data_IF_920846203798
#
_entry.id   IF_920846203798
#
_cell.length_a   1.000
_cell.length_b   1.000
_cell.length_c   1.000
_cell.angle_alpha   90.00
_cell.angle_beta   90.00
_cell.angle_gamma   90.00
#
_symmetry.space_group_name_H-M   'P 1'
#
loop_
_entity.id
_entity.type
_entity.pdbx_description
1 polymer ?
#
# COMPACT_ATOMS: atom_id res chain seq x y z
N UNK A 1 35.32 -44.58 -62.07
CA UNK A 1 35.73 -43.51 -61.21
C UNK A 1 35.25 -43.65 -59.88
N UNK A 2 36.03 -44.58 -59.15
CA UNK A 2 36.00 -44.65 -58.16
C UNK A 2 36.37 -43.66 -56.86
N UNK A 3 35.70 -43.11 -55.88
CA UNK A 3 36.21 -42.39 -55.25
C UNK A 3 36.08 -43.03 -54.00
N UNK A 4 37.29 -43.42 -53.65
CA UNK A 4 37.90 -43.95 -52.48
C UNK A 4 37.19 -43.30 -50.97
N UNK A 5 37.00 -43.96 -49.82
CA UNK A 5 36.75 -43.98 -48.66
C UNK A 5 37.33 -43.71 -47.65
N UNK A 6 38.10 -42.20 -48.17
CA UNK A 6 39.42 -42.06 -47.30
C UNK A 6 39.34 -40.60 -47.13
N UNK A 7 38.63 -40.10 -47.84
CA UNK A 7 38.83 -38.63 -47.33
C UNK A 7 37.48 -37.84 -46.61
N UNK A 8 36.55 -38.70 -45.66
CA UNK A 8 35.62 -38.21 -45.21
C UNK A 8 35.73 -37.92 -43.65
N UNK A 9 37.24 -37.61 -42.87
CA UNK A 9 38.12 -37.70 -41.71
C UNK A 9 38.45 -35.86 -41.57
N UNK A 10 38.29 -35.59 -42.02
CA UNK A 10 39.08 -34.47 -41.94
C UNK A 10 38.14 -32.99 -41.43
N UNK A 11 36.94 -33.16 -40.97
CA UNK A 11 35.90 -31.89 -40.88
C UNK A 11 35.46 -32.22 -39.61
N UNK A 12 36.09 -32.69 -37.93
CA UNK A 12 35.89 -32.34 -37.07
C UNK A 12 36.13 -31.01 -36.47
N UNK A 13 35.74 -30.07 -36.83
CA UNK A 13 35.60 -28.88 -36.68
C UNK A 13 35.04 -28.93 -34.72
N UNK A 14 35.46 -28.89 -33.62
CA UNK A 14 35.35 -28.61 -32.43
C UNK A 14 34.09 -27.59 -32.34
N UNK A 15 32.73 -28.01 -32.52
CA UNK A 15 31.77 -26.96 -32.30
C UNK A 15 31.52 -26.76 -30.31
N UNK A 16 32.42 -25.86 -30.15
CA UNK A 16 32.23 -25.34 -28.60
C UNK A 16 30.84 -24.94 -28.28
N UNK A 17 30.00 -25.66 -27.85
CA UNK A 17 28.82 -25.12 -27.19
C UNK A 17 28.67 -24.25 -26.00
N UNK A 18 28.99 -23.07 -26.09
CA UNK A 18 29.34 -22.05 -25.21
C UNK A 18 27.18 -22.28 -25.32
N UNK A 19 27.53 -22.75 -23.51
CA UNK A 19 25.98 -22.79 -23.10
C UNK A 19 25.70 -21.28 -22.73
N UNK A 20 25.10 -20.83 -23.23
CA UNK A 20 24.58 -19.38 -22.65
C UNK A 20 24.03 -19.91 -21.31
N UNK A 21 24.77 -19.20 -20.52
CA UNK A 21 23.36 -19.36 -19.41
C UNK A 21 22.33 -18.58 -19.43
N UNK A 22 20.75 -19.39 -19.44
CA UNK A 22 19.98 -18.66 -19.07
C UNK A 22 19.80 -17.86 -18.13
N UNK A 23 18.94 -17.70 -18.23
CA UNK A 23 18.37 -16.36 -17.08
C UNK A 23 17.93 -16.90 -16.02
N UNK A 24 18.85 -16.57 -15.28
CA UNK A 24 18.78 -17.35 -13.75
C UNK A 24 17.64 -16.90 -13.19
N UNK A 25 16.72 -17.91 -13.53
CA UNK A 25 15.50 -17.45 -12.68
C UNK A 25 15.64 -17.19 -11.04
N UNK A 26 15.96 -15.76 -11.32
CA UNK A 26 15.82 -14.95 -9.73
C UNK A 26 15.06 -15.55 -8.85
N UNK A 27 15.59 -16.40 -8.18
CA UNK A 27 14.76 -16.92 -6.21
C UNK A 27 13.75 -15.97 -6.02
N UNK A 28 12.23 -16.33 -6.39
CA UNK A 28 10.57 -15.27 -6.37
C UNK A 28 11.22 -14.02 -5.32
N UNK A 29 12.19 -13.12 -5.64
CA UNK A 29 12.16 -12.07 -4.39
C UNK A 29 10.78 -11.56 -3.61
N UNK A 30 10.82 -12.29 -2.14
CA UNK A 30 10.06 -11.94 -1.43
C UNK A 30 9.11 -10.52 -1.37
N UNK A 31 8.19 -10.65 -1.12
CA UNK A 31 7.09 -9.46 -0.88
C UNK A 31 7.34 -8.92 0.73
N UNK A 32 7.61 -7.69 0.96
CA UNK A 32 7.84 -7.92 2.72
C UNK A 32 6.17 -6.93 2.80
N UNK A 33 5.70 -6.85 3.74
CA UNK A 33 4.73 -6.12 4.10
C UNK A 33 5.09 -5.75 5.57
N UNK A 34 4.98 -4.09 5.84
CA UNK A 34 5.18 -3.98 7.39
C UNK A 34 4.11 -3.25 7.82
N UNK A 35 3.08 -3.43 9.00
CA UNK A 35 2.33 -2.79 9.68
C UNK A 35 3.09 -1.61 10.61
N UNK A 36 2.74 -0.34 10.34
CA UNK A 36 3.45 0.98 10.88
C UNK A 36 2.65 1.67 12.44
N UNK A 37 1.34 0.80 12.20
CA UNK A 37 0.31 1.29 13.18
C UNK A 37 -0.66 1.96 12.47
N UNK A 38 -2.38 1.94 12.76
CA UNK A 38 -3.18 3.05 12.35
C UNK A 38 -3.40 2.43 10.78
N UNK A 39 -2.99 3.08 9.55
CA UNK A 39 -3.26 2.70 8.32
C UNK A 39 -1.81 2.84 7.68
N UNK A 40 -0.77 3.29 8.49
CA UNK A 40 0.74 3.36 7.48
C UNK A 40 1.10 1.77 7.53
N UNK A 41 1.34 1.57 6.41
CA UNK A 41 2.24 0.34 5.80
C UNK A 41 3.06 0.75 5.08
N UNK A 42 4.18 -0.47 4.95
CA UNK A 42 5.25 -0.28 4.41
C UNK A 42 5.47 -1.22 3.03
N UNK A 43 5.92 -1.64 1.58
CA UNK A 43 5.66 -2.11 1.05
C UNK A 43 7.31 -2.58 0.74
N UNK A 44 7.94 -3.39 0.61
CA UNK A 44 9.04 -4.03 -0.07
C UNK A 44 8.87 -4.76 -1.06
N UNK A 45 9.23 -4.76 -2.54
CA UNK A 45 8.74 -4.80 -3.70
C UNK A 45 10.16 -6.01 -3.90
N UNK A 46 10.08 -7.41 -4.24
CA UNK A 46 10.91 -8.15 -5.45
C UNK A 46 11.75 -7.62 -5.50
N UNK A 47 11.86 -6.14 -6.48
CA UNK A 47 12.77 -5.23 -7.12
C UNK A 47 13.56 -4.51 -6.16
N UNK A 48 13.45 -4.44 -4.90
CA UNK A 48 13.51 -3.54 -3.82
C UNK A 48 13.02 -2.24 -3.60
N UNK A 49 11.87 -1.76 -4.36
CA UNK A 49 11.00 -0.81 -4.76
C UNK A 49 10.67 -0.76 -3.08
N UNK A 50 10.06 0.50 -3.13
CA UNK A 50 9.11 0.56 -1.31
C UNK A 50 8.13 1.72 -1.78
N UNK A 51 7.08 1.62 -1.38
CA UNK A 51 5.99 1.66 -0.92
C UNK A 51 5.50 1.78 0.27
N UNK A 52 4.95 2.95 0.05
CA UNK A 52 4.35 3.36 1.33
C UNK A 52 2.91 4.14 1.42
N UNK A 53 2.10 3.53 2.17
CA UNK A 53 0.59 3.97 2.00
C UNK A 53 0.31 4.74 3.86
N UNK A 54 -0.53 5.62 3.26
CA UNK A 54 -0.88 6.79 5.16
C UNK A 54 0.26 6.50 5.67
N UNK A 55 1.20 7.01 5.66
CA UNK A 55 2.39 7.57 6.49
C UNK A 55 2.18 8.54 7.80
N UNK A 56 1.43 8.13 8.76
CA UNK A 56 0.86 8.78 10.17
C UNK A 56 2.36 7.84 10.70
N UNK A 57 2.83 8.45 11.20
CA UNK A 57 4.28 8.27 11.91
C UNK A 57 4.72 8.60 12.92
N UNK A 58 5.02 10.25 12.85
CA UNK A 58 5.60 10.94 13.08
C UNK A 58 4.96 11.08 14.94
N UNK A 59 3.77 11.95 14.81
CA UNK A 59 3.00 11.75 15.74
C UNK A 59 1.64 10.57 16.00
N UNK A 60 2.25 9.61 15.66
CA UNK A 60 1.11 8.04 15.66
C UNK A 60 1.38 8.02 16.84
N UNK A 61 0.43 7.47 18.36
CA UNK A 61 0.94 6.79 19.32
C UNK A 61 1.54 4.96 19.30
N UNK A 62 0.84 4.41 18.23
CA UNK A 62 0.93 3.35 18.26
C UNK A 62 2.35 3.11 17.27
N UNK A 63 2.67 3.76 16.43
CA UNK A 63 4.28 3.73 16.00
C UNK A 63 5.40 3.51 16.54
N UNK A 64 5.51 2.61 16.49
CA UNK A 64 7.59 1.72 17.26
C UNK A 64 8.33 3.19 16.93
N UNK A 65 8.91 3.55 18.58
CA UNK A 65 9.48 4.66 18.34
C UNK A 65 10.86 4.90 17.52
N UNK A 66 11.65 4.00 17.26
CA UNK A 66 12.61 3.21 16.07
C UNK A 66 11.92 3.90 14.07
N UNK A 67 10.46 3.97 14.13
CA UNK A 67 9.87 4.29 13.11
C UNK A 67 9.29 5.87 13.19
N UNK A 68 9.28 6.38 13.89
CA UNK A 68 9.00 7.87 14.30
C UNK A 68 9.45 8.85 13.53
N UNK A 69 11.02 8.32 13.02
CA UNK A 69 11.73 9.28 12.60
C UNK A 69 11.93 8.74 10.91
N UNK A 70 11.29 10.07 10.17
CA UNK A 70 10.74 9.83 8.17
C UNK A 70 12.05 9.16 7.84
N UNK A 71 13.15 9.38 8.32
CA UNK A 71 14.15 9.15 7.49
C UNK A 71 14.72 7.12 7.91
N UNK A 72 14.35 6.76 8.93
CA UNK A 72 14.09 5.48 9.30
C UNK A 72 13.65 4.50 7.90
N UNK A 73 12.54 5.36 7.37
CA UNK A 73 12.24 4.73 6.01
C UNK A 73 13.07 4.38 4.85
N UNK A 74 13.82 5.58 5.19
CA UNK A 74 15.24 5.12 4.00
C UNK A 74 14.71 5.70 2.60
N UNK A 75 14.78 4.76 1.53
CA UNK A 75 14.71 5.13 0.34
C UNK A 75 13.06 5.19 0.28
N UNK A 76 12.30 5.90 -0.27
CA UNK A 76 10.62 5.87 -0.89
C UNK A 76 10.70 5.97 -2.19
N UNK A 77 10.28 5.28 -2.92
CA UNK A 77 9.80 5.46 -4.21
C UNK A 77 8.43 5.85 -4.45
N UNK A 78 7.11 5.25 -3.95
CA UNK A 78 5.61 5.91 -3.70
C UNK A 78 5.22 5.95 -2.66
N UNK A 79 4.73 7.22 -2.49
CA UNK A 79 3.87 7.25 -1.12
C UNK A 79 2.28 7.43 -1.92
N UNK A 80 1.32 6.81 -1.35
CA UNK A 80 0.19 6.07 -1.49
C UNK A 80 -0.81 7.20 -0.34
N UNK A 81 -1.89 8.13 -0.78
CA UNK A 81 -2.87 8.70 0.12
C UNK A 81 -3.94 7.94 0.01
N UNK A 82 -4.87 7.01 0.93
CA UNK A 82 -6.30 6.94 0.67
C UNK A 82 -7.21 8.02 1.07
N UNK A 83 -7.05 8.93 1.80
CA UNK A 83 -7.77 10.03 1.90
C UNK A 83 -6.93 10.65 3.11
N UNK A 84 -7.66 12.28 2.90
CA UNK A 84 -7.15 13.43 4.00
C UNK A 84 -6.98 13.65 5.19
N UNK A 85 -7.63 12.73 6.13
CA UNK A 85 -7.36 12.59 7.36
C UNK A 85 -6.20 12.42 8.10
N UNK A 86 -6.05 13.66 8.85
CA UNK A 86 -4.91 13.83 9.94
C UNK A 86 -3.93 12.26 10.16
N UNK A 87 -4.83 11.23 10.51
CA UNK A 87 -4.29 10.11 11.54
C UNK A 87 -4.12 8.95 9.63
N UNK A 88 -3.69 9.52 8.73
CA UNK A 88 -3.43 8.97 7.30
C UNK A 88 -2.45 9.89 6.65
N UNK A 89 -2.53 10.79 6.79
CA UNK A 89 -1.49 11.86 6.19
C UNK A 89 0.02 12.60 7.04
N UNK A 90 -0.34 12.56 8.69
CA UNK A 90 0.27 12.66 9.73
C UNK A 90 0.19 14.48 9.86
N UNK A 91 -1.18 14.67 9.50
CA UNK A 91 -1.48 16.31 9.42
C UNK A 91 -2.02 16.92 11.04
N UNK A 92 -2.45 18.19 10.73
CA UNK A 92 -3.19 18.83 12.19
C UNK A 92 -4.33 17.92 13.16
N UNK A 93 -5.06 17.25 12.18
CA UNK A 93 -6.01 16.89 12.86
C UNK A 93 -5.34 15.06 13.74
N UNK A 94 -4.06 15.10 13.61
CA UNK A 94 -3.45 14.28 14.14
C UNK A 94 -2.40 14.70 15.07
N UNK A 95 -2.72 15.88 15.64
CA UNK A 95 -1.53 16.60 16.40
C UNK A 95 -0.33 17.30 15.78
N UNK A 96 -0.40 17.42 14.30
CA UNK A 96 0.62 18.46 13.97
C UNK A 96 0.36 19.70 13.69
N UNK A 97 1.22 20.41 14.19
CA UNK A 97 0.92 22.17 14.42
C UNK A 97 1.74 23.04 13.36
N UNK A 98 2.76 22.53 12.94
CA UNK A 98 3.58 23.24 12.00
C UNK A 98 3.38 23.78 10.71
N UNK A 99 1.70 23.35 10.16
CA UNK A 99 1.36 23.40 8.60
C UNK A 99 1.61 22.40 7.86
N UNK A 100 2.46 21.64 7.90
CA UNK A 100 2.64 20.92 7.06
C UNK A 100 2.32 19.06 7.57
N UNK A 101 2.80 17.76 6.73
CA UNK A 101 2.16 16.60 7.03
C UNK A 101 3.34 15.59 6.77
N UNK A 102 3.30 14.26 7.34
CA UNK A 102 4.27 13.36 7.61
C UNK A 102 4.73 13.25 5.62
N UNK A 103 2.89 12.96 5.02
CA UNK A 103 3.52 12.83 3.37
C UNK A 103 4.37 14.10 2.92
N UNK A 104 4.03 14.84 3.30
CA UNK A 104 4.58 16.42 2.79
C UNK A 104 5.99 16.29 2.99
N UNK A 105 6.41 15.60 4.44
CA UNK A 105 7.57 16.02 4.97
C UNK A 105 8.58 15.00 3.63
N UNK A 106 8.10 13.24 4.01
CA UNK A 106 8.65 12.31 3.40
C UNK A 106 8.72 12.68 1.93
N UNK A 107 7.55 13.01 1.27
CA UNK A 107 7.67 13.43 -0.12
C UNK A 107 8.90 14.37 -0.46
N UNK A 108 9.02 15.56 -0.03
CA UNK A 108 10.47 16.09 -0.15
C UNK A 108 11.67 15.38 0.24
N UNK A 109 11.77 14.44 1.41
CA UNK A 109 13.11 14.26 1.79
C UNK A 109 13.66 12.65 0.39
N UNK A 110 12.42 12.60 0.18
CA UNK A 110 12.48 11.04 -0.90
C UNK A 110 12.66 11.37 -2.16
N UNK A 111 11.64 12.22 -2.57
CA UNK A 111 11.66 12.80 -3.88
C UNK A 111 10.77 11.39 -4.59
N UNK A 112 9.81 10.60 -3.70
CA UNK A 112 8.79 9.81 -4.18
C UNK A 112 7.48 10.52 -4.99
N UNK A 113 6.89 9.52 -6.11
CA UNK A 113 6.08 10.00 -6.32
C UNK A 113 4.68 9.69 -4.89
N UNK A 114 3.76 10.81 -5.23
CA UNK A 114 2.71 11.21 -4.05
C UNK A 114 1.66 10.61 -5.12
N UNK A 115 0.73 9.82 -4.76
CA UNK A 115 -0.44 9.29 -5.02
C UNK A 115 -1.63 9.20 -4.55
N UNK A 116 -2.69 10.41 -4.76
CA UNK A 116 -3.99 10.40 -4.37
C UNK A 116 -5.02 10.44 -4.77
N UNK A 117 -6.60 10.57 -4.79
CA UNK A 117 -7.73 11.30 -5.86
C UNK A 117 -7.26 12.48 -6.21
N UNK A 118 -7.97 12.96 -7.71
CA UNK A 118 -6.90 14.30 -8.01
C UNK A 118 -7.16 15.23 -7.44
N UNK A 119 -8.32 15.05 -6.48
CA UNK A 119 -8.77 16.79 -5.98
C UNK A 119 -7.62 17.00 -4.84
N UNK A 120 -7.40 15.85 -3.81
CA UNK A 120 -6.14 15.73 -2.66
C UNK A 120 -5.22 16.07 -3.26
N UNK A 121 -4.61 15.34 -4.63
CA UNK A 121 -3.17 15.81 -4.92
C UNK A 121 -2.79 17.14 -5.86
N UNK A 122 -4.12 17.96 -6.23
CA UNK A 122 -3.87 19.37 -6.29
C UNK A 122 -3.85 20.07 -5.10
N UNK A 123 -4.76 19.87 -4.12
CA UNK A 123 -4.71 20.73 -3.02
C UNK A 123 -3.36 20.26 -2.22
N UNK A 124 -2.77 19.28 -2.06
CA UNK A 124 -0.89 19.01 -2.23
C UNK A 124 0.00 19.91 -2.17
N UNK A 125 -0.56 19.96 -3.46
CA UNK A 125 0.58 21.02 -4.43
C UNK A 125 -0.08 22.38 -4.13
N UNK A 126 -0.72 22.71 -4.63
CA UNK A 126 -1.33 24.28 -3.65
C UNK A 126 -0.47 24.59 -2.75
N UNK A 127 -0.85 23.70 -1.48
CA UNK A 127 -0.46 23.84 -0.14
C UNK A 127 1.23 23.72 0.05
N UNK A 128 2.18 23.61 -1.19
CA UNK A 128 3.44 22.96 -1.68
C UNK A 128 3.94 22.15 -0.36
N UNK A 129 2.92 21.37 -0.34
CA UNK A 129 3.42 19.90 0.10
C UNK A 129 4.02 18.83 -0.61
N UNK A 130 3.07 18.61 -1.66
CA UNK A 130 3.99 18.23 -2.88
C UNK A 130 4.37 18.78 -4.14
N UNK A 131 5.51 18.51 -4.47
CA UNK A 131 6.13 19.38 -6.07
C UNK A 131 5.17 19.01 -6.78
N UNK A 132 4.84 19.44 -7.90
CA UNK A 132 4.11 19.49 -8.94
C UNK A 132 4.58 17.95 -9.87
N UNK A 133 5.84 18.21 -10.25
CA UNK A 133 6.73 16.98 -10.50
C UNK A 133 6.72 15.48 -9.99
N UNK A 134 6.29 15.50 -8.74
CA UNK A 134 5.78 13.99 -7.57
C UNK A 134 4.66 13.66 -7.56
N UNK A 135 3.63 14.47 -7.98
CA UNK A 135 2.34 14.45 -7.64
C UNK A 135 1.39 13.77 -9.16
N UNK A 136 0.53 12.83 -8.46
CA UNK A 136 0.12 11.87 -9.76
C UNK A 136 -1.39 11.71 -8.77
N UNK A 137 -2.14 12.69 -9.68
CA UNK A 137 -3.55 12.60 -8.87
C UNK A 137 -4.45 10.93 -10.07
N UNK A 138 -4.87 10.57 -9.31
CA UNK A 138 -5.91 9.47 -9.93
C UNK A 138 -7.32 9.40 -9.76
N UNK A 139 -7.96 8.77 -10.68
CA UNK A 139 -9.70 8.85 -10.49
C UNK A 139 -9.35 7.68 -10.04
N UNK A 140 -11.12 6.84 -9.63
CA UNK A 140 -11.18 5.18 -9.32
C UNK A 140 -11.42 4.62 -10.60
N UNK A 141 -10.52 3.45 -10.58
CA UNK A 141 -10.50 2.49 -11.46
C UNK A 141 -9.49 2.92 -12.23
N UNK A 142 -8.58 4.19 -12.21
CA UNK A 142 -7.56 4.76 -12.77
C UNK A 142 -6.00 3.64 -12.25
N UNK A 143 -4.89 3.71 -13.68
CA UNK A 143 -4.20 2.14 -13.49
C UNK A 143 -2.99 3.14 -13.27
N UNK A 144 -1.38 3.10 -13.00
CA UNK A 144 -0.55 4.00 -13.27
C UNK A 144 0.85 2.75 -12.85
N UNK A 145 1.87 3.14 -13.11
CA UNK A 145 2.91 2.54 -12.82
C UNK A 145 4.03 3.54 -12.29
N UNK A 146 3.99 3.98 -11.54
CA UNK A 146 5.12 5.22 -10.81
C UNK A 146 6.08 4.64 -10.08
N UNK A 147 6.50 3.32 -10.11
CA UNK A 147 7.57 2.70 -9.54
C UNK A 147 8.07 1.83 -10.55
N UNK A 148 8.38 2.10 -11.94
CA UNK A 148 8.14 1.11 -12.93
C UNK A 148 6.90 0.29 -13.69
N UNK A 149 7.52 -0.21 -14.82
CA UNK A 149 6.47 -0.82 -15.98
C UNK A 149 5.95 -2.55 -15.04
N UNK A 150 6.43 -2.67 -14.39
CA UNK A 150 5.94 -3.99 -13.61
C UNK A 150 5.07 -3.85 -12.25
N UNK A 151 5.31 -2.90 -11.46
CA UNK A 151 4.30 -2.84 -10.57
C UNK A 151 2.80 -1.49 -11.11
N UNK A 152 1.96 -2.11 -10.76
CA UNK A 152 0.54 -1.78 -11.21
C UNK A 152 -0.06 -1.07 -9.91
N UNK A 153 -0.26 0.46 -9.73
CA UNK A 153 -1.05 0.58 -8.79
C UNK A 153 -2.74 1.22 -9.08
N UNK A 154 -3.93 0.44 -8.64
CA UNK A 154 -5.06 0.58 -9.07
C UNK A 154 -5.85 1.33 -7.95
N UNK A 155 -6.85 2.47 -8.28
CA UNK A 155 -7.41 3.24 -7.28
C UNK A 155 -8.52 2.18 -7.21
N UNK A 156 -8.91 2.26 -5.87
CA UNK A 156 -10.66 1.63 -6.13
C UNK A 156 -11.79 2.27 -4.90
N UNK A 157 -12.80 2.37 -5.11
CA UNK A 157 -13.87 2.41 -4.24
C UNK A 157 -13.39 2.38 -2.82
N UNK A 158 -13.29 3.41 -1.65
CA UNK A 158 -13.86 3.28 -0.54
C UNK A 158 -14.58 4.23 0.04
N UNK A 159 -16.17 3.60 1.54
CA UNK A 159 -17.30 4.25 1.52
C UNK A 159 -16.78 4.98 2.70
N UNK A 160 -16.31 6.19 2.71
CA UNK A 160 -16.20 6.73 3.51
C UNK A 160 -15.85 8.71 3.49
N UNK A 161 -15.10 9.41 4.25
CA UNK A 161 -15.24 10.91 3.84
C UNK A 161 -13.75 11.03 3.87
N UNK A 162 -13.58 12.53 3.42
CA UNK A 162 -12.61 12.69 3.30
C UNK A 162 -11.86 14.68 3.33
N UNK A 163 -11.82 14.79 4.73
CA UNK A 163 -11.59 15.93 5.24
C UNK A 163 -10.18 16.49 5.76
N UNK A 164 -9.84 17.54 4.87
CA UNK A 164 -8.43 17.44 5.42
C UNK A 164 -8.36 19.14 6.53
N UNK A 165 -7.92 19.08 7.66
CA UNK A 165 -7.62 19.80 8.61
C UNK A 165 -6.19 20.81 8.21
N UNK A 166 -6.18 21.87 8.40
CA UNK A 166 -5.16 22.56 8.15
C UNK A 166 -5.03 23.30 9.79
N UNK A 167 -4.09 23.81 9.93
CA UNK A 167 -3.73 24.72 11.21
C UNK A 167 -2.59 26.10 10.36
N UNK A 168 -3.10 26.92 10.80
CA UNK A 168 -2.45 28.22 10.45
C UNK A 168 -0.99 28.03 11.42
N UNK A 169 0.26 28.01 11.44
CA UNK A 169 1.20 27.99 12.14
C UNK A 169 1.22 29.52 13.16
N UNK A 170 1.10 30.50 12.61
CA UNK A 170 1.46 31.77 12.90
C UNK A 170 0.02 32.25 13.82
N UNK A 171 -1.63 31.90 13.36
CA UNK A 171 -2.61 32.30 14.24
C UNK A 171 -3.18 31.09 14.82
N UNK A 172 -2.61 29.82 14.92
CA UNK A 172 -3.15 28.39 15.31
C UNK A 172 -4.97 28.49 15.02
N UNK A 173 -5.04 29.25 13.89
CA UNK A 173 -6.84 29.03 13.48
C UNK A 173 -6.53 27.42 12.39
N UNK A 174 -7.44 27.21 13.30
CA UNK A 174 -7.31 25.32 12.45
C UNK A 174 -9.41 26.08 11.18
N UNK A 175 -8.87 25.31 10.23
CA UNK A 175 -9.48 25.19 9.04
C UNK A 175 -9.89 23.62 8.54
N UNK A 176 -11.07 23.10 8.12
CA UNK A 176 -11.53 21.69 7.54
C UNK A 176 -12.18 22.25 6.61
N UNK A 177 -11.80 21.15 5.28
CA UNK A 177 -12.51 21.33 4.27
C UNK A 177 -12.97 20.01 3.27
N UNK A 178 -13.36 19.70 2.75
CA UNK A 178 -13.39 18.26 2.00
C UNK A 178 -12.61 18.41 0.98
N UNK A 179 -12.01 16.80 0.92
CA UNK A 179 -10.51 16.63 0.25
C UNK A 179 -10.69 15.73 -0.88
N UNK A 180 -11.01 15.74 -1.82
CA UNK A 180 -11.34 14.64 -2.54
C UNK A 180 -12.49 13.30 -1.94
N UNK A 181 -12.01 12.59 -2.69
CA UNK A 181 -12.64 11.13 -2.56
C UNK A 181 -11.96 9.89 -1.45
N UNK A 182 -12.57 9.43 -0.44
CA UNK A 182 -11.84 8.09 0.21
C UNK A 182 -11.47 7.62 -0.85
N UNK A 183 -10.58 6.37 -1.03
CA UNK A 183 -9.82 5.29 -1.99
C UNK A 183 -9.11 4.20 -1.62
N UNK A 184 -9.51 2.81 -1.87
CA UNK A 184 -8.14 2.08 -1.62
C UNK A 184 -7.31 1.92 -2.27
N UNK A 185 -6.36 1.01 -2.45
CA UNK A 185 -5.20 0.40 -3.48
C UNK A 185 -5.28 -0.90 -3.66
N UNK A 186 -4.99 -1.03 -5.12
CA UNK A 186 -4.83 -2.05 -5.63
C UNK A 186 -3.40 -2.12 -6.03
N UNK A 187 -2.12 -2.79 -5.52
CA UNK A 187 -1.15 -2.23 -5.62
C UNK A 187 -0.57 -4.14 -6.10
N UNK A 188 -0.79 -4.22 -7.72
CA UNK A 188 -0.04 -5.43 -8.12
C UNK A 188 1.28 -5.39 -8.63
N UNK A 189 2.21 -6.45 -8.16
CA UNK A 189 3.63 -6.27 -8.30
C UNK A 189 4.77 -6.89 -8.82
N UNK A 190 5.27 -6.89 -8.86
CA UNK A 190 6.46 -7.71 -10.37
C UNK A 190 6.30 -8.87 -10.83
N UNK A 191 5.98 -9.94 -9.27
CA UNK A 191 5.48 -11.46 -9.44
C UNK A 191 4.17 -11.46 -9.52
N UNK A 192 3.15 -10.96 -9.55
CA UNK A 192 1.94 -10.98 -9.92
C UNK A 192 1.18 -10.82 -8.68
N UNK A 193 2.04 -10.73 -7.33
CA UNK A 193 1.12 -10.38 -6.06
C UNK A 193 0.62 -9.63 -6.00
N UNK A 194 -1.12 -9.22 -5.38
CA UNK A 194 -1.86 -8.43 -5.14
C UNK A 194 -2.29 -7.94 -3.91
N UNK A 195 -1.76 -6.78 -3.53
CA UNK A 195 -2.12 -6.45 -1.98
C UNK A 195 -3.25 -5.35 -2.48
N UNK A 196 -4.44 -5.97 -1.38
CA UNK A 196 -5.32 -4.76 -1.52
C UNK A 196 -5.20 -3.76 -0.15
N UNK A 197 -4.80 -2.21 -0.13
CA UNK A 197 -4.87 -1.61 1.09
C UNK A 197 -6.31 -0.94 1.19
N UNK A 198 -7.23 -1.34 1.77
CA UNK A 198 -8.60 -0.67 1.97
C UNK A 198 -8.65 0.58 1.94
N UNK A 199 -7.55 1.50 2.83
CA UNK A 199 -7.88 2.33 3.61
C UNK A 199 -8.80 2.34 4.63
N UNK A 200 -9.48 3.72 4.95
CA UNK A 200 -10.99 3.60 5.76
C UNK A 200 -12.15 3.56 4.72
N UNK A 201 -12.99 2.68 5.35
CA UNK A 201 -13.95 1.98 4.79
C UNK A 201 -15.03 1.74 5.56
N UNK A 202 -16.10 1.83 5.52
CA UNK A 202 -17.41 0.62 5.85
C UNK A 202 -17.21 -0.17 4.83
N UNK A 203 -18.31 -0.56 5.20
CA UNK A 203 -19.18 -1.95 4.30
C UNK A 203 -19.78 -1.35 2.84
N UNK A 204 -19.53 -2.00 1.53
CA UNK A 204 -20.00 -1.63 0.82
C UNK A 204 -20.04 -2.60 -0.30
N UNK A 205 -21.10 -2.91 -1.55
CA UNK A 205 -21.02 -3.79 -2.59
C UNK A 205 -20.40 -4.22 -3.64
N UNK A 206 -19.65 -3.08 -3.86
CA UNK A 206 -18.47 -2.89 -4.81
C UNK A 206 -17.28 -4.15 -4.10
N UNK A 207 -16.88 -3.73 -2.95
CA UNK A 207 -15.99 -4.95 -2.25
C UNK A 207 -16.06 -6.15 -3.40
N UNK A 208 -17.52 -6.84 -3.49
CA UNK A 208 -17.17 -8.11 -4.44
C UNK A 208 -16.91 -8.21 -6.00
N UNK A 209 -16.82 -7.03 -6.27
CA UNK A 209 -16.28 -6.38 -7.58
C UNK A 209 -15.05 -6.71 -7.31
N UNK A 210 -14.29 -5.99 -6.28
CA UNK A 210 -12.92 -6.04 -6.26
C UNK A 210 -12.58 -6.98 -6.11
N UNK A 211 -13.09 -8.08 -4.81
CA UNK A 211 -12.89 -9.78 -5.29
C UNK A 211 -12.66 -10.27 -6.35
N UNK A 212 -13.79 -10.39 -6.75
CA UNK A 212 -13.94 -10.94 -8.42
C UNK A 212 -13.17 -10.88 -9.65
N UNK A 213 -13.04 -9.14 -9.60
CA UNK A 213 -12.21 -9.07 -10.81
C UNK A 213 -10.56 -8.61 -10.72
N UNK A 214 -10.01 -8.20 -9.41
CA UNK A 214 -8.92 -8.07 -9.16
C UNK A 214 -8.33 -9.19 -8.09
N UNK A 215 -9.34 -9.81 -7.60
CA UNK A 215 -8.43 -11.09 -7.15
C UNK A 215 -7.44 -10.97 -5.98
N UNK A 216 -6.95 -10.19 -5.18
CA UNK A 216 -6.36 -9.55 -4.17
C UNK A 216 -5.44 -10.99 -3.09
N UNK A 217 -4.36 -11.24 -3.34
CA UNK A 217 -3.98 -12.34 -2.21
C UNK A 217 -4.22 -11.96 -0.39
N UNK A 218 -3.67 -10.70 -0.69
CA UNK A 218 -3.55 -9.84 0.30
C UNK A 218 -4.24 -8.90 0.89
N UNK A 219 -5.41 -8.64 1.89
CA UNK A 219 -6.13 -7.55 2.26
C UNK A 219 -5.48 -6.92 3.47
N UNK A 220 -5.43 -5.78 3.68
CA UNK A 220 -5.24 -5.26 4.70
C UNK A 220 -6.90 -4.32 4.79
N UNK A 221 -7.30 -4.81 6.21
CA UNK A 221 -9.00 -4.96 6.44
C UNK A 221 -9.39 -4.09 7.34
N UNK A 222 -9.65 -2.86 7.44
CA UNK A 222 -9.66 -1.92 8.66
C UNK A 222 -11.26 -2.31 9.45
N UNK A 223 -10.73 -2.67 11.00
CA UNK A 223 -11.39 -3.09 12.04
C UNK A 223 -12.32 -2.65 13.15
N UNK A 224 -11.49 -1.60 13.32
CA UNK A 224 -12.16 -1.08 14.45
C UNK A 224 -13.53 -0.20 14.87
N UNK A 225 -14.18 -0.25 14.02
CA UNK A 225 -15.46 0.06 14.08
C UNK A 225 -15.40 1.29 14.57
N UNK A 226 -17.28 2.03 14.41
CA UNK A 226 -17.51 3.16 14.74
C UNK A 226 -17.00 4.21 13.54
N UNK A 227 -15.83 4.42 12.80
CA UNK A 227 -15.39 4.95 11.45
C UNK A 227 -15.45 4.28 10.55
N UNK A 228 -14.92 2.89 10.84
CA UNK A 228 -14.59 1.97 9.85
C UNK A 228 -15.24 0.71 9.93
N UNK A 229 -15.10 -0.17 8.83
CA UNK A 229 -16.01 -1.61 9.13
C UNK A 229 -15.71 -2.09 10.86
N UNK A 230 -16.14 -2.37 11.48
CA UNK A 230 -16.50 -2.86 12.70
C UNK A 230 -15.86 -4.59 12.68
N UNK A 231 -15.12 -5.73 13.51
CA UNK A 231 -14.84 -6.95 13.12
C UNK A 231 -15.83 -7.98 12.25
N UNK A 232 -17.18 -7.48 12.42
CA UNK A 232 -18.88 -8.66 11.82
C UNK A 232 -18.34 -8.30 10.40
N UNK A 233 -18.49 -6.88 9.86
CA UNK A 233 -18.40 -6.12 9.12
C UNK A 233 -17.04 -6.99 8.77
N UNK A 234 -16.25 -6.69 8.87
CA UNK A 234 -14.83 -6.86 8.23
C UNK A 234 -15.17 -8.50 7.78
N UNK A 235 -15.33 -9.08 8.79
CA UNK A 235 -15.35 -10.56 8.36
C UNK A 235 -16.18 -10.97 7.35
N UNK A 236 -17.39 -10.33 7.21
CA UNK A 236 -18.39 -10.32 6.24
C UNK A 236 -17.88 -10.15 4.83
N UNK A 237 -17.09 -9.17 4.98
CA UNK A 237 -16.15 -8.77 3.75
C UNK A 237 -15.36 -9.56 3.03
N UNK A 238 -14.67 -10.10 3.65
CA UNK A 238 -13.18 -10.79 3.81
C UNK A 238 -14.06 -12.71 3.43
N UNK A 239 -14.97 -12.88 4.14
CA UNK A 239 -15.49 -14.47 3.77
C UNK A 239 -16.56 -14.34 2.66
N UNK A 240 -17.26 -13.27 2.16
CA UNK A 240 -18.44 -13.97 1.91
C UNK A 240 -18.21 -12.67 -0.06
N UNK A 241 -17.33 -11.49 0.20
CA UNK A 241 -16.99 -10.78 -0.69
C UNK A 241 -15.88 -10.53 -1.68
N UNK A 242 -14.80 -10.76 -0.98
CA UNK A 242 -12.98 -10.82 -1.03
C UNK A 242 -12.66 -11.57 -1.34
N UNK A 243 -12.71 -13.06 -0.35
CA UNK A 243 -12.33 -13.99 -0.58
C UNK A 243 -10.56 -14.25 -0.57
N UNK A 244 -9.88 -13.41 -0.39
CA UNK A 244 -8.06 -13.69 0.11
C UNK A 244 -7.30 -14.83 0.74
N UNK A 245 -6.14 -15.07 -0.26
CA UNK A 245 -5.24 -15.93 0.51
C UNK A 245 -4.90 -15.55 2.61
N UNK A 246 -4.70 -14.22 2.10
CA UNK A 246 -3.97 -13.84 3.76
C UNK A 246 -4.99 -12.39 3.75
N UNK A 247 -5.24 -12.14 4.94
CA UNK A 247 -5.65 -10.87 5.48
C UNK A 247 -4.82 -10.28 6.71
N UNK A 248 -4.56 -9.01 6.70
CA UNK A 248 -4.25 -7.96 8.21
C UNK A 248 -4.91 -7.07 8.61
N UNK A 249 -5.73 -7.68 9.79
CA UNK A 249 -6.29 -6.85 10.36
C UNK A 249 -5.76 -5.13 10.69
N UNK A 250 -6.29 -4.18 10.19
CA UNK A 250 -5.69 -2.82 10.63
C UNK A 250 -6.66 -1.67 11.09
N UNK A 251 -6.41 -0.64 11.78
CA UNK A 251 -7.24 1.00 12.24
C UNK A 251 -8.33 0.29 13.63
N UNK A 252 -7.08 -0.43 14.25
CA UNK A 252 -7.47 -0.72 15.56
C UNK A 252 -7.01 -0.01 16.75
N UNK A 253 -7.45 0.04 17.98
CA UNK A 253 -6.89 0.65 19.35
C UNK A 253 -6.06 1.72 19.33
N UNK A 254 -6.21 2.53 18.17
CA UNK A 254 -5.35 3.66 18.41
C UNK A 254 -6.30 4.89 19.07
N UNK A 255 -7.48 4.75 19.17
CA UNK A 255 -8.16 5.37 19.37
C UNK A 255 -9.24 5.51 20.29
N UNK A 256 -9.57 5.55 21.51
CA UNK A 256 -10.62 4.89 22.18
C UNK A 256 -11.72 4.41 21.82
N UNK A 257 -12.22 5.12 20.75
CA UNK A 257 -13.55 4.48 19.92
C UNK A 257 -13.10 3.23 19.19
N UNK A 258 -11.98 2.99 18.67
CA UNK A 258 -12.04 2.04 17.84
C UNK A 258 -11.59 0.89 18.30
N UNK A 259 -12.85 0.34 18.94
CA UNK A 259 -13.36 -1.01 19.90
C UNK A 259 -12.73 -2.20 19.35
N UNK A 260 -13.01 -3.03 17.79
CA UNK A 260 -12.99 -3.86 17.25
C UNK A 260 -11.40 -4.51 17.76
N UNK A 261 -11.64 -5.57 17.71
CA UNK A 261 -10.08 -6.31 18.06
C UNK A 261 -10.01 -7.60 17.11
N UNK A 262 -8.84 -7.86 16.36
CA UNK A 262 -8.45 -9.01 15.89
C UNK A 262 -9.06 -10.58 16.29
N UNK A 263 -9.29 -10.64 17.44
CA UNK A 263 -9.62 -11.93 18.11
C UNK A 263 -11.54 -11.60 17.54
N UNK A 264 -11.84 -10.70 17.74
CA UNK A 264 -13.37 -10.59 17.46
C UNK A 264 -13.33 -10.71 15.98
N UNK A 265 -12.60 -10.06 15.01
CA UNK A 265 -12.85 -10.59 13.57
C UNK A 265 -11.98 -11.88 13.39
N UNK A 266 -11.49 -12.69 13.84
CA UNK A 266 -10.89 -14.14 13.73
C UNK A 266 -12.13 -14.87 14.26
N UNK A 267 -13.43 -14.56 15.41
CA UNK A 267 -14.32 -15.25 15.66
C UNK A 267 -15.35 -15.13 14.77
N UNK A 268 -15.85 -13.89 14.45
CA UNK A 268 -16.73 -13.58 13.32
C UNK A 268 -16.44 -14.23 12.27
N UNK A 269 -15.32 -14.06 11.91
CA UNK A 269 -14.50 -15.35 10.46
C UNK A 269 -15.03 -16.56 10.27
N UNK A 270 -15.06 -17.14 11.61
CA UNK A 270 -14.97 -18.58 11.60
C UNK A 270 -14.19 -19.49 10.88
N UNK A 271 -14.64 -20.47 10.33
CA UNK A 271 -14.23 -21.18 9.29
C UNK A 271 -13.79 -20.49 7.82
N UNK A 272 -12.75 -20.67 7.56
CA UNK A 272 -12.52 -19.74 6.20
C UNK A 272 -11.19 -20.29 5.47
N UNK A 273 -10.89 -20.13 4.27
CA UNK A 273 -9.11 -20.24 3.22
C UNK A 273 -8.50 -19.60 4.00
N UNK A 274 -8.97 -18.19 4.42
CA UNK A 274 -7.96 -16.86 4.67
C UNK A 274 -7.31 -17.08 5.73
N UNK A 275 -5.90 -17.16 5.66
CA UNK A 275 -5.31 -16.74 6.94
C UNK A 275 -5.23 -15.58 6.95
N UNK A 276 -5.19 -15.06 8.79
CA UNK A 276 -4.95 -13.98 9.58
C UNK A 276 -4.32 -14.12 9.91
N UNK A 277 -3.65 -12.96 9.66
CA UNK A 277 -2.37 -12.47 10.61
C UNK A 277 -2.00 -10.90 11.78
N UNK A 278 -3.16 -11.40 12.34
CA UNK A 278 -2.88 -10.30 13.72
C UNK A 278 -1.47 -9.37 14.27
N UNK A 279 -0.91 -9.01 13.52
CA UNK A 279 0.51 -8.75 14.00
C UNK A 279 0.45 -7.31 14.40
N UNK A 280 1.44 -6.64 15.17
CA UNK A 280 1.47 -5.57 16.43
C UNK A 280 2.41 -4.67 15.38
N UNK A 281 1.89 -3.39 15.39
CA UNK A 281 2.51 -2.61 15.29
C UNK A 281 4.40 -2.16 14.87
N UNK A 282 5.33 -2.26 13.75
CA UNK A 282 6.23 -2.66 13.29
C UNK A 282 6.61 -3.85 12.81
N UNK A 283 5.69 -5.03 13.06
CA UNK A 283 6.05 -6.19 12.15
C UNK A 283 6.08 -6.41 11.04
N UNK A 284 6.53 -7.45 10.78
CA UNK A 284 6.56 -7.78 8.96
C UNK A 284 6.74 -8.80 8.45
N UNK A 285 5.74 -9.03 7.89
CA UNK A 285 4.98 -10.24 7.05
C UNK A 285 6.35 -10.39 5.60
N UNK A 286 6.39 -11.60 5.36
CA UNK A 286 6.98 -11.76 3.62
C UNK A 286 6.34 -13.03 2.91
N UNK A 287 6.04 -12.46 1.81
CA UNK A 287 4.88 -13.67 1.08
C UNK A 287 5.78 -13.89 -0.52
#
# INVERSE_FOLDING_TARGET
MEMRRRDFLKFAGAMTFTLAAGPSWAQSAKVEVQWLGQSATKITTPTGKVIVIDPWLTTNPKTPPQHKDLDALGKVDVILVTHAHGDHIGGASAGRTDGSSDVAELAKRTGAKVLASTTLTRMMVELGWVPPGQSVGLGKSGKVQPAGPQITITQVRAEHFSDLTLIDPATKKTTTTTAGEPVGYIVELENGFKLYHMGDTGLFGDMRLIGDYYKPDLIMIPIGGHFVMDPKDAAYATKEMLKPKYAIPFHYATFPVLKGTPQEYQAALGQTQTQVFPISPGDKLTF
#
